data_IF_080674468178
#
_entry.id   IF_080674468178
#
_cell.length_a   1.000
_cell.length_b   1.000
_cell.length_c   1.000
_cell.angle_alpha   90.00
_cell.angle_beta   90.00
_cell.angle_gamma   90.00
#
_symmetry.space_group_name_H-M   'P 1'
#
loop_
_entity.id
_entity.type
_entity.pdbx_description
1 polymer ?
#
# COMPACT_ATOMS: atom_id res chain seq x y z
N UNK A 1 13.66 -8.03 18.91
CA UNK A 1 12.44 -7.74 17.90
C UNK A 1 12.89 -5.63 17.67
N UNK A 2 13.59 -5.78 16.87
CA UNK A 2 13.87 -4.25 16.94
C UNK A 2 12.32 -3.69 16.67
N UNK A 3 12.85 -2.34 17.69
CA UNK A 3 11.76 -1.36 17.77
C UNK A 3 12.03 -0.71 16.26
N UNK A 4 10.44 -0.08 15.62
CA UNK A 4 10.20 0.94 14.35
C UNK A 4 9.74 2.37 15.35
N UNK A 5 11.15 3.39 14.72
CA UNK A 5 10.74 4.63 15.50
C UNK A 5 10.04 5.31 14.38
N UNK A 6 10.48 5.44 12.99
CA UNK A 6 9.65 5.83 11.96
C UNK A 6 9.94 4.94 10.40
N UNK A 7 8.74 5.58 9.88
CA UNK A 7 8.65 5.13 8.30
C UNK A 7 8.59 6.34 7.45
N UNK A 8 8.32 6.22 6.57
CA UNK A 8 8.27 7.62 5.36
C UNK A 8 8.64 6.67 3.80
N UNK A 9 7.28 7.03 2.92
CA UNK A 9 7.68 6.80 1.33
C UNK A 9 8.71 8.00 0.79
N UNK A 10 9.72 7.05 0.13
CA UNK A 10 10.97 8.42 -0.38
C UNK A 10 11.09 8.27 -1.94
N UNK A 11 10.09 7.26 -2.25
CA UNK A 11 9.95 7.42 -3.86
C UNK A 11 9.17 6.25 -4.27
N UNK A 12 9.07 6.11 -5.68
CA UNK A 12 8.32 4.50 -6.55
C UNK A 12 10.03 4.25 -7.39
N UNK A 13 9.48 2.64 -7.17
CA UNK A 13 10.89 2.38 -8.10
C UNK A 13 10.15 2.23 -9.70
N UNK A 14 11.42 2.09 -10.42
CA UNK A 14 10.93 2.26 -12.36
C UNK A 14 9.98 1.01 -12.16
N UNK A 15 8.83 1.54 -12.73
CA UNK A 15 7.60 0.76 -13.28
C UNK A 15 6.79 1.08 -12.57
N UNK A 16 6.53 2.12 -11.35
CA UNK A 16 5.37 2.05 -10.44
C UNK A 16 4.70 1.06 -9.85
N UNK A 17 4.77 0.01 -10.05
CA UNK A 17 4.31 -1.03 -8.96
C UNK A 17 4.97 -1.67 -8.04
N UNK A 18 6.22 -0.47 -7.43
CA UNK A 18 6.58 -0.86 -5.54
C UNK A 18 6.72 0.83 -5.58
N UNK A 19 6.87 1.00 -4.24
CA UNK A 19 7.19 2.05 -3.54
C UNK A 19 8.33 1.92 -2.48
N UNK A 20 9.07 2.62 -2.69
CA UNK A 20 10.49 2.55 -1.73
C UNK A 20 9.66 3.51 -0.41
N UNK A 21 10.72 2.36 0.35
CA UNK A 21 9.79 3.23 2.29
C UNK A 21 11.78 3.06 2.67
N UNK A 22 11.90 4.17 3.44
CA UNK A 22 12.79 4.32 4.47
C UNK A 22 12.01 3.79 6.24
N UNK A 23 13.34 3.17 6.85
CA UNK A 23 12.13 2.92 8.11
C UNK A 23 13.37 3.13 9.23
N UNK A 24 13.43 3.48 10.07
CA UNK A 24 14.53 3.58 11.38
C UNK A 24 13.99 2.39 11.76
N UNK A 25 14.75 1.13 12.18
CA UNK A 25 14.55 0.22 13.22
C UNK A 25 15.71 -0.08 14.18
N UNK A 26 15.54 -0.07 15.49
CA UNK A 26 16.89 -0.17 16.12
C UNK A 26 18.08 1.18 15.99
N UNK A 27 17.28 2.23 15.61
CA UNK A 27 17.93 3.35 15.42
C UNK A 27 18.75 3.51 14.06
N UNK A 28 18.61 2.22 13.24
CA UNK A 28 19.03 2.63 12.08
C UNK A 28 18.37 2.40 10.86
N UNK A 29 18.81 3.34 9.72
CA UNK A 29 17.81 3.39 8.78
C UNK A 29 18.37 2.57 7.96
N UNK A 30 17.11 1.99 6.80
CA UNK A 30 16.70 0.63 6.38
C UNK A 30 15.87 1.56 4.82
N UNK A 31 16.15 0.95 3.70
CA UNK A 31 15.22 1.32 2.94
C UNK A 31 14.79 -0.09 2.09
N UNK A 32 13.85 -0.28 2.14
CA UNK A 32 12.99 -1.22 1.75
C UNK A 32 12.31 -1.12 0.17
N UNK A 33 11.27 -2.05 -0.34
CA UNK A 33 10.45 -1.75 -1.46
C UNK A 33 8.99 -2.53 -1.09
N UNK A 34 7.61 -2.07 -1.01
CA UNK A 34 6.76 -2.62 -0.73
C UNK A 34 5.60 -2.36 -2.24
N UNK A 35 5.09 -3.87 -2.36
CA UNK A 35 3.96 -3.71 -3.90
C UNK A 35 3.02 -3.02 -3.58
N UNK A 36 2.15 -1.78 -4.41
CA UNK A 36 1.39 -1.12 -4.42
C UNK A 36 -0.46 -2.17 -4.22
N UNK A 37 0.24 -3.36 -5.23
CA UNK A 37 -0.61 -4.40 -5.38
C UNK A 37 -1.73 -5.11 -3.99
N UNK A 38 -0.52 -5.90 -3.26
CA UNK A 38 -0.67 -5.94 -1.88
C UNK A 38 -0.50 -5.97 -0.98
N UNK A 39 0.37 -4.65 -0.90
CA UNK A 39 1.48 -4.17 -0.04
C UNK A 39 2.34 -5.15 0.86
N UNK A 40 2.93 -5.94 -0.01
CA UNK A 40 3.56 -6.83 0.35
C UNK A 40 5.49 -6.70 0.65
N UNK A 41 6.09 -6.39 2.04
CA UNK A 41 7.39 -6.05 1.78
C UNK A 41 8.37 -6.72 1.45
N UNK A 42 9.50 -6.60 0.05
CA UNK A 42 10.07 -7.54 -0.27
C UNK A 42 11.10 -7.86 0.28
N UNK A 43 11.86 -7.02 1.59
CA UNK A 43 12.75 -7.16 2.40
C UNK A 43 12.73 -7.66 3.90
N UNK A 44 13.26 -9.08 4.13
CA UNK A 44 12.89 -9.73 5.22
C UNK A 44 12.75 -9.34 5.97
N UNK A 45 13.65 -7.95 7.06
CA UNK A 45 13.37 -6.76 7.33
C UNK A 45 12.12 -6.18 7.71
N UNK A 46 11.63 -5.63 6.77
CA UNK A 46 10.39 -4.89 6.51
C UNK A 46 9.30 -6.23 6.68
N UNK A 47 9.54 -7.25 6.54
CA UNK A 47 8.41 -8.40 6.70
C UNK A 47 8.40 -8.60 8.13
N UNK A 48 9.27 -8.49 9.14
CA UNK A 48 9.11 -9.08 10.37
C UNK A 48 8.44 -8.19 10.16
N UNK A 49 8.41 -6.64 10.35
CA UNK A 49 8.31 -5.48 11.20
C UNK A 49 6.94 -4.41 10.07
N UNK A 50 6.25 -5.64 9.71
CA UNK A 50 5.29 -5.32 8.54
C UNK A 50 4.33 -4.44 9.41
N UNK A 51 3.47 -4.90 10.40
CA UNK A 51 2.35 -4.24 10.63
C UNK A 51 2.74 -2.86 11.69
N UNK A 52 4.11 -3.01 12.28
CA UNK A 52 4.63 -1.74 12.98
C UNK A 52 5.19 -0.83 12.11
N UNK A 53 5.54 -0.94 11.01
CA UNK A 53 5.78 -0.05 9.66
C UNK A 53 4.56 0.70 8.72
N UNK A 54 3.55 -0.54 8.83
CA UNK A 54 2.17 0.00 8.53
C UNK A 54 1.32 1.24 9.55
N UNK A 55 1.66 1.16 10.37
CA UNK A 55 1.07 1.64 11.75
C UNK A 55 1.76 2.92 11.52
N UNK A 56 2.86 3.58 11.79
CA UNK A 56 3.77 4.38 10.98
C UNK A 56 3.10 5.19 10.09
N UNK A 57 2.60 4.75 9.20
CA UNK A 57 2.32 5.71 7.98
C UNK A 57 0.99 6.40 8.07
N UNK A 58 1.01 7.84 7.98
CA UNK A 58 -0.64 8.31 8.31
C UNK A 58 -1.21 8.15 6.85
N UNK A 59 -2.80 7.35 6.93
CA UNK A 59 -3.26 7.15 6.08
C UNK A 59 -3.58 7.44 4.60
N UNK A 60 -2.87 9.48 5.21
CA UNK A 60 -3.05 10.45 3.95
C UNK A 60 -1.84 10.41 2.68
N UNK A 61 -0.69 10.07 3.23
CA UNK A 61 0.77 9.90 2.72
C UNK A 61 0.84 8.80 2.27
N UNK A 62 0.35 7.20 2.55
CA UNK A 62 0.55 5.96 2.19
C UNK A 62 -0.65 6.40 0.72
N UNK A 63 -2.14 6.92 0.96
CA UNK A 63 -3.26 6.75 0.35
C UNK A 63 -3.11 7.43 -1.40
N UNK A 64 -2.03 8.56 -1.42
CA UNK A 64 -1.21 9.40 -3.09
C UNK A 64 -0.68 8.07 -3.55
N UNK A 65 -0.03 6.65 -2.52
CA UNK A 65 0.86 6.06 -3.50
C UNK A 65 -0.54 4.50 -3.59
N UNK A 66 -1.21 4.56 -2.40
CA UNK A 66 -1.79 3.22 -3.25
C UNK A 66 -3.05 3.53 -3.99
N UNK A 67 -3.68 4.68 -4.33
CA UNK A 67 -5.16 5.23 -5.06
C UNK A 67 -4.81 5.22 -6.45
N UNK A 68 -3.71 4.65 -7.06
CA UNK A 68 -3.59 4.66 -8.10
C UNK A 68 -3.90 2.78 -8.45
N UNK A 69 -4.62 2.46 -7.86
CA UNK A 69 -6.14 1.21 -8.38
C UNK A 69 -7.10 1.14 -7.03
N UNK A 70 -7.69 2.06 -7.53
CA UNK A 70 -9.67 2.89 -7.22
C UNK A 70 -9.67 2.99 -8.73
N UNK A 71 -9.70 2.22 -9.69
CA UNK A 71 -10.42 2.12 -10.77
C UNK A 71 -11.56 1.38 -10.26
N UNK A 72 -12.91 2.18 -10.33
CA UNK A 72 -13.79 1.97 -9.89
C UNK A 72 -14.45 0.37 -10.77
N UNK A 73 -14.81 -0.65 -10.08
CA UNK A 73 -15.40 -1.96 -10.16
C UNK A 73 -17.06 -1.93 -9.63
N UNK A 74 -17.80 -1.10 -10.85
CA UNK A 74 -19.51 -0.75 -10.62
C UNK A 74 -19.45 -2.52 -11.01
N UNK A 75 -19.51 -3.58 -9.94
CA UNK A 75 -20.78 -4.96 -10.77
C UNK A 75 -22.01 -3.85 -10.23
N UNK A 76 -22.56 -3.17 -10.73
CA UNK A 76 -24.21 -3.43 -10.53
C UNK A 76 -24.51 -4.23 -11.40
N UNK A 77 -25.32 -5.03 -11.19
CA UNK A 77 -26.08 -5.63 -11.25
C UNK A 77 -27.47 -5.52 -12.73
N UNK A 78 -27.23 -5.75 -13.90
CA UNK A 78 -28.41 -4.99 -14.78
C UNK A 78 -29.34 -6.61 -14.71
N UNK A 79 -30.49 -6.94 -13.94
CA UNK A 79 -31.42 -8.14 -13.64
C UNK A 79 -32.06 -7.85 -13.23
N UNK A 80 -33.55 -7.26 -14.07
CA UNK A 80 -34.89 -7.04 -13.27
C UNK A 80 -35.10 -5.64 -12.83
N UNK A 81 -35.51 -4.73 -13.59
CA UNK A 81 -37.03 -4.89 -13.58
C UNK A 81 -37.42 -4.72 -14.82
N UNK A 82 -39.15 -5.72 -14.91
CA UNK A 82 -39.96 -5.59 -15.91
C UNK A 82 -40.32 -3.78 -16.46
N UNK A 83 -40.43 -4.13 -17.95
CA UNK A 83 -40.91 -2.72 -18.59
C UNK A 83 -41.63 -3.29 -19.73
N UNK A 84 -43.13 -3.32 -19.68
CA UNK A 84 -44.67 -4.13 -20.32
C UNK A 84 -44.28 -3.53 -21.29
N UNK A 85 -45.20 -4.27 -22.65
CA UNK A 85 -45.91 -3.58 -23.48
C UNK A 85 -45.27 -2.87 -24.88
N UNK A 86 -45.51 -3.91 -26.01
CA UNK A 86 -46.22 -3.55 -26.88
C UNK A 86 -46.70 -4.73 -27.84
#
# INVERSE_FOLDING_TARGET
MGEVTSAEVIGEARGGATIKIRAVIDDKSYIGEMRKSNREMLQPIFRDHKEEIMKMFKSAEIAKYLLFKFEEDPVFIESLERGDNK
#
